data_IF_653137625752
#
_entry.id   IF_653137625752
#
_cell.length_a   1.000
_cell.length_b   1.000
_cell.length_c   1.000
_cell.angle_alpha   90.00
_cell.angle_beta   90.00
_cell.angle_gamma   90.00
#
_symmetry.space_group_name_H-M   'P 1'
#
loop_
_entity.id
_entity.type
_entity.pdbx_description
1 polymer ?
#
# COMPACT_ATOMS: atom_id res chain seq x y z
N UNK A 1 5.60 -33.90 -15.36
CA UNK A 1 7.12 -33.58 -14.88
C UNK A 1 6.92 -33.35 -13.30
N UNK A 2 7.28 -33.68 -12.16
CA UNK A 2 7.46 -32.36 -11.03
C UNK A 2 8.19 -31.14 -11.22
N UNK A 3 7.56 -30.44 -11.65
CA UNK A 3 8.31 -28.78 -11.57
C UNK A 3 9.35 -28.97 -10.58
N UNK A 4 10.79 -29.19 -10.52
CA UNK A 4 11.07 -28.11 -9.15
C UNK A 4 11.09 -26.97 -9.23
N UNK A 5 10.88 -26.67 -8.00
CA UNK A 5 10.53 -25.27 -7.59
C UNK A 5 11.59 -24.97 -7.09
N UNK A 6 12.20 -24.05 -8.15
CA UNK A 6 13.56 -23.40 -8.12
C UNK A 6 13.66 -22.16 -6.80
N UNK A 7 13.80 -22.50 -5.67
CA UNK A 7 13.67 -21.58 -4.36
C UNK A 7 15.52 -20.74 -4.26
N UNK A 8 15.38 -19.27 -3.78
CA UNK A 8 16.67 -19.46 -3.46
C UNK A 8 16.19 -18.51 -1.78
N UNK A 9 17.41 -18.60 -0.95
CA UNK A 9 17.11 -17.48 -0.03
C UNK A 9 17.54 -16.19 0.04
N UNK A 10 16.95 -15.35 0.93
CA UNK A 10 17.02 -13.80 0.52
C UNK A 10 17.09 -13.13 1.89
N UNK A 11 18.09 -12.97 2.23
CA UNK A 11 18.25 -12.47 3.63
C UNK A 11 18.73 -10.73 3.80
N UNK A 12 17.61 -9.92 4.31
CA UNK A 12 17.09 -8.45 4.45
C UNK A 12 17.85 -8.37 5.99
N UNK A 13 18.98 -7.33 6.01
CA UNK A 13 19.77 -7.09 6.74
C UNK A 13 19.69 -5.81 7.08
N UNK A 14 18.73 -5.10 8.51
CA UNK A 14 18.35 -3.87 8.37
C UNK A 14 18.82 -3.37 9.92
N UNK A 15 19.36 -2.29 10.21
CA UNK A 15 19.53 -1.69 11.62
C UNK A 15 18.25 -0.98 12.15
N UNK A 16 16.94 -0.90 11.25
CA UNK A 16 15.66 -0.16 11.26
C UNK A 16 14.91 -1.50 11.26
N UNK A 17 13.46 -1.33 10.87
CA UNK A 17 12.58 -1.64 10.56
C UNK A 17 12.40 -3.21 9.56
N UNK A 18 13.37 -2.78 8.26
CA UNK A 18 13.74 -3.72 7.05
C UNK A 18 12.43 -3.39 5.82
N UNK A 19 11.42 -2.53 6.29
CA UNK A 19 10.32 -2.01 5.12
C UNK A 19 10.87 -1.77 3.95
N UNK A 20 11.96 -1.25 3.74
CA UNK A 20 12.45 -0.84 2.73
C UNK A 20 12.76 -2.10 2.00
N UNK A 21 14.01 -2.94 2.62
CA UNK A 21 14.19 -4.29 2.07
C UNK A 21 13.20 -4.71 1.64
N UNK A 22 12.30 -5.11 2.35
CA UNK A 22 10.98 -5.81 1.73
C UNK A 22 10.06 -5.37 0.83
N UNK A 23 9.85 -4.08 0.54
CA UNK A 23 9.31 -3.52 -0.63
C UNK A 23 10.48 -3.58 -1.57
N UNK A 24 11.66 -3.27 -1.79
CA UNK A 24 12.57 -3.13 -2.89
C UNK A 24 12.34 -4.93 -3.16
N UNK A 25 12.73 -6.17 -1.99
CA UNK A 25 12.78 -7.40 -2.61
C UNK A 25 11.81 -7.97 -2.65
N UNK A 26 10.61 -7.73 -2.85
CA UNK A 26 9.40 -7.98 -3.37
C UNK A 26 9.36 -7.92 -4.73
N UNK A 27 9.66 -6.32 -5.16
CA UNK A 27 9.14 -6.02 -6.54
C UNK A 27 10.06 -6.25 -7.51
N UNK A 28 11.65 -6.49 -7.25
CA UNK A 28 12.60 -7.59 -7.76
C UNK A 28 11.75 -8.78 -7.97
N UNK A 29 11.58 -9.26 -7.01
CA UNK A 29 11.42 -11.19 -7.20
C UNK A 29 9.85 -11.41 -7.89
N UNK A 30 9.16 -10.23 -7.59
CA UNK A 30 7.78 -10.45 -8.88
C UNK A 30 8.71 -10.13 -10.66
N UNK A 31 9.62 -9.51 -10.91
CA UNK A 31 10.02 -9.63 -12.11
C UNK A 31 10.27 -11.10 -12.25
N UNK A 32 10.59 -12.29 -11.71
CA UNK A 32 11.44 -13.45 -11.93
C UNK A 32 10.18 -14.47 -12.18
N UNK A 33 9.54 -15.11 -13.42
CA UNK A 33 8.56 -16.43 -13.56
C UNK A 33 9.70 -17.91 -13.09
N UNK A 34 8.82 -18.18 -12.30
CA UNK A 34 9.14 -19.80 -11.77
C UNK A 34 10.36 -19.62 -11.00
N UNK A 35 10.42 -18.78 -10.07
CA UNK A 35 11.75 -18.88 -8.90
C UNK A 35 10.77 -18.19 -7.77
N UNK A 36 11.18 -18.79 -6.48
CA UNK A 36 10.23 -18.56 -5.05
C UNK A 36 11.48 -18.02 -3.90
N UNK A 37 11.43 -16.57 -3.65
CA UNK A 37 12.54 -16.24 -2.45
C UNK A 37 12.10 -16.84 -1.16
N UNK A 38 12.41 -16.98 -0.77
CA UNK A 38 12.39 -17.74 0.94
C UNK A 38 12.95 -16.36 1.69
N UNK A 39 12.18 -15.69 1.91
CA UNK A 39 12.64 -14.22 2.60
C UNK A 39 13.10 -14.25 4.13
N UNK A 40 14.04 -14.27 4.67
CA UNK A 40 14.76 -14.28 5.70
C UNK A 40 14.97 -12.62 6.43
N UNK A 41 14.18 -12.05 7.05
CA UNK A 41 14.12 -10.58 7.91
C UNK A 41 14.97 -10.61 9.32
N UNK A 42 16.12 -9.59 9.27
CA UNK A 42 16.48 -9.45 10.34
C UNK A 42 16.77 -7.91 10.50
N UNK A 43 15.87 -7.54 11.44
CA UNK A 43 15.41 -6.12 11.81
C UNK A 43 16.33 -5.66 12.89
N UNK A 44 16.85 -4.30 12.92
CA UNK A 44 17.52 -3.87 14.06
C UNK A 44 18.94 -4.82 14.19
N UNK A 45 19.27 -5.01 13.29
CA UNK A 45 20.64 -4.93 13.74
C UNK A 45 21.81 -3.89 13.87
N UNK A 46 21.82 -3.85 15.54
CA UNK A 46 22.88 -2.67 15.98
C UNK A 46 23.95 -2.92 16.69
N UNK A 47 24.56 -4.04 16.67
CA UNK A 47 25.69 -4.63 17.24
C UNK A 47 26.37 -5.77 16.53
N UNK A 48 27.50 -5.97 16.86
CA UNK A 48 28.42 -6.67 16.21
C UNK A 48 27.76 -8.27 16.85
N UNK A 49 27.42 -8.54 17.82
CA UNK A 49 26.92 -9.49 18.58
C UNK A 49 25.72 -9.64 17.82
N UNK A 50 24.82 -9.29 17.17
CA UNK A 50 23.44 -9.34 16.46
C UNK A 50 23.86 -9.71 15.07
N UNK A 51 24.44 -9.12 14.62
CA UNK A 51 24.92 -9.09 13.16
C UNK A 51 25.62 -10.44 12.88
N UNK A 52 26.26 -11.14 14.33
CA UNK A 52 27.33 -12.29 14.08
C UNK A 52 25.92 -13.41 14.12
N UNK A 53 25.34 -13.59 14.41
CA UNK A 53 23.88 -14.32 14.68
C UNK A 53 23.57 -14.84 13.35
N UNK A 54 23.29 -13.44 12.40
CA UNK A 54 22.87 -13.39 10.96
C UNK A 54 23.52 -13.87 10.14
N UNK A 55 25.16 -13.24 10.49
CA UNK A 55 26.20 -14.13 9.43
C UNK A 55 26.28 -15.80 9.68
N UNK A 56 26.06 -16.59 10.87
CA UNK A 56 26.12 -17.38 11.01
C UNK A 56 24.61 -18.48 10.09
N UNK A 57 23.52 -17.95 10.20
CA UNK A 57 22.43 -17.83 9.27
C UNK A 57 22.29 -17.64 7.79
N UNK A 58 23.09 -16.76 7.70
CA UNK A 58 23.57 -16.34 6.22
C UNK A 58 24.54 -17.74 5.83
N UNK A 59 25.91 -18.41 6.19
CA UNK A 59 26.22 -19.23 6.07
C UNK A 59 25.66 -20.78 6.14
N UNK A 60 24.71 -20.82 7.05
CA UNK A 60 23.78 -22.30 7.02
C UNK A 60 23.09 -22.22 5.55
N UNK A 61 22.48 -20.97 5.09
CA UNK A 61 21.65 -21.05 4.30
C UNK A 61 21.98 -19.65 3.03
N UNK A 62 22.93 -20.31 2.04
CA UNK A 62 23.54 -19.24 1.43
C UNK A 62 22.52 -18.91 0.67
N UNK A 63 22.47 -17.68 0.22
CA UNK A 63 21.38 -17.30 -1.11
C UNK A 63 21.91 -15.37 -1.23
N UNK A 64 20.44 -14.85 -1.75
CA UNK A 64 21.67 -13.28 -1.66
C UNK A 64 21.35 -12.47 -0.83
N UNK A 65 22.13 -11.29 0.04
CA UNK A 65 21.70 -10.71 1.25
C UNK A 65 22.00 -9.02 0.36
N UNK A 66 20.37 -8.64 1.15
CA UNK A 66 20.30 -6.98 0.78
C UNK A 66 20.19 -6.40 2.02
N UNK A 67 20.73 -5.15 2.42
CA UNK A 67 21.06 -4.77 3.59
C UNK A 67 21.04 -3.06 3.52
N UNK A 68 20.67 -2.52 4.49
CA UNK A 68 20.81 -0.88 4.76
C UNK A 68 21.18 -0.62 6.10
N UNK A 69 22.62 -1.25 6.50
CA UNK A 69 22.88 -1.04 7.46
C UNK A 69 23.90 0.61 7.13
N UNK A 70 24.01 1.37 8.39
CA UNK A 70 24.15 2.46 8.13
C UNK A 70 25.96 2.75 8.73
N UNK A 71 25.99 2.09 9.61
CA UNK A 71 27.32 1.86 10.71
C UNK A 71 28.51 1.16 9.28
N UNK A 72 29.59 1.65 9.38
CA UNK A 72 31.00 1.24 8.72
C UNK A 72 31.39 -0.24 9.15
N UNK A 73 31.27 -0.15 10.27
CA UNK A 73 32.11 -1.48 10.29
C UNK A 73 31.32 -2.51 10.66
N UNK A 74 30.20 -2.54 10.89
CA UNK A 74 28.79 -3.74 10.71
C UNK A 74 28.99 -4.07 9.08
N UNK A 75 28.73 -2.78 8.17
CA UNK A 75 28.72 -3.17 6.56
C UNK A 75 29.99 -3.54 6.38
N UNK A 76 31.22 -3.31 6.91
CA UNK A 76 32.49 -4.14 6.64
C UNK A 76 32.29 -5.32 6.73
N UNK A 77 31.91 -5.51 8.24
CA UNK A 77 32.05 -7.07 8.40
C UNK A 77 31.23 -7.85 7.81
N UNK A 78 29.64 -7.73 7.36
CA UNK A 78 28.86 -8.36 6.82
C UNK A 78 29.50 -8.48 4.79
N UNK A 79 29.89 -7.19 4.67
CA UNK A 79 30.60 -7.93 3.31
C UNK A 79 32.05 -9.00 2.89
N UNK A 80 32.63 -8.24 3.95
CA UNK A 80 33.70 -8.85 4.04
C UNK A 80 33.51 -10.78 4.24
N UNK A 81 32.58 -11.08 5.37
CA UNK A 81 31.79 -12.68 5.66
C UNK A 81 31.21 -13.50 4.39
N UNK A 82 30.12 -11.95 3.37
CA UNK A 82 29.76 -12.60 2.42
C UNK A 82 30.55 -12.79 1.24
N UNK A 83 31.67 -11.87 1.27
CA UNK A 83 32.74 -12.25 0.59
C UNK A 83 33.15 -13.48 0.52
N UNK A 84 33.81 -13.91 1.82
CA UNK A 84 34.41 -15.14 2.52
C UNK A 84 33.40 -16.15 2.10
N UNK A 85 32.61 -16.25 1.91
CA UNK A 85 31.66 -17.73 1.62
C UNK A 85 30.90 -17.13 0.53
N UNK A 86 31.31 -16.54 -0.32
CA UNK A 86 31.00 -16.34 -1.79
C UNK A 86 29.45 -16.21 -1.93
N UNK A 87 29.09 -15.43 -1.05
CA UNK A 87 27.50 -15.13 -1.04
C UNK A 87 27.47 -13.26 -1.68
N UNK A 88 26.59 -13.25 -2.84
CA UNK A 88 26.68 -12.06 -3.34
C UNK A 88 25.68 -11.16 -2.53
N UNK A 89 26.01 -9.56 -1.82
CA UNK A 89 25.34 -8.98 -1.12
C UNK A 89 25.62 -7.25 -1.55
N UNK A 90 24.55 -6.94 -1.46
CA UNK A 90 24.28 -5.46 -1.93
C UNK A 90 23.42 -4.59 -0.81
N UNK A 91 24.14 -3.44 -0.86
CA UNK A 91 23.81 -2.15 -0.32
C UNK A 91 22.37 -1.38 -0.85
N UNK A 92 21.41 -1.35 -0.16
CA UNK A 92 20.30 -1.34 -1.23
C UNK A 92 20.27 0.94 -0.99
N UNK A 93 20.45 1.30 0.23
CA UNK A 93 20.78 3.16 0.52
C UNK A 93 21.69 3.15 0.34
N UNK A 94 23.08 2.19 0.43
CA UNK A 94 24.73 3.34 -0.19
C UNK A 94 24.70 4.07 -1.14
N UNK A 95 24.56 3.63 -2.36
CA UNK A 95 24.88 3.95 -3.85
C UNK A 95 24.24 5.66 -3.75
N UNK A 96 22.63 5.35 -3.03
CA UNK A 96 21.47 6.24 -3.24
C UNK A 96 22.29 8.40 -2.11
N UNK A 97 22.66 7.47 -1.10
CA UNK A 97 23.62 8.19 -0.39
C UNK A 97 24.76 8.78 -0.82
N UNK A 98 25.57 8.00 -1.20
CA UNK A 98 26.64 8.65 -2.04
C UNK A 98 26.09 9.56 -3.38
N UNK A 99 25.39 9.49 -3.80
CA UNK A 99 24.54 9.74 -5.15
C UNK A 99 24.23 11.72 -4.50
N UNK A 100 23.52 11.15 -3.09
CA UNK A 100 23.23 12.66 -2.50
C UNK A 100 23.76 13.31 -2.05
N UNK A 101 25.08 13.01 -1.61
CA UNK A 101 26.54 13.64 -0.61
C UNK A 101 27.23 14.48 -1.79
N UNK A 102 27.50 13.47 -2.98
CA UNK A 102 28.40 14.10 -4.45
C UNK A 102 27.41 15.40 -4.60
N UNK A 103 26.17 15.03 -4.78
CA UNK A 103 24.76 15.94 -5.12
C UNK A 103 24.76 17.61 -4.32
N UNK A 104 24.41 17.32 -2.88
CA UNK A 104 24.05 18.29 -2.31
C UNK A 104 25.62 18.81 -1.49
N UNK A 105 26.81 18.72 -1.49
CA UNK A 105 27.72 18.83 -0.79
C UNK A 105 27.65 18.60 0.51
N UNK A 106 27.52 17.90 0.84
CA UNK A 106 27.26 17.28 3.04
C UNK A 106 27.28 16.02 3.05
N UNK A 107 27.91 15.84 4.17
CA UNK A 107 27.78 14.40 4.50
C UNK A 107 26.71 13.63 5.90
N UNK A 108 26.60 12.71 5.54
CA UNK A 108 25.37 12.18 5.88
C UNK A 108 25.26 12.10 7.47
N UNK A 109 24.07 12.28 8.15
CA UNK A 109 24.18 12.28 9.65
C UNK A 109 24.39 11.40 10.39
N UNK A 110 24.39 9.96 9.25
CA UNK A 110 24.54 8.18 9.80
C UNK A 110 23.29 8.27 11.07
N UNK A 111 22.31 8.62 11.10
CA UNK A 111 20.96 8.43 12.30
C UNK A 111 20.04 7.27 11.58
N UNK A 112 20.46 6.68 12.44
CA UNK A 112 19.39 5.41 12.32
C UNK A 112 18.02 5.61 12.79
N UNK A 113 17.07 5.13 11.42
CA UNK A 113 15.42 5.59 11.45
C UNK A 113 15.23 6.67 11.43
N UNK A 114 16.16 7.25 10.98
CA UNK A 114 15.61 9.05 11.15
C UNK A 114 14.34 9.15 10.16
N UNK A 115 13.70 8.41 9.13
CA UNK A 115 12.58 8.24 8.54
C UNK A 115 11.13 8.41 9.48
N UNK A 116 11.65 7.76 10.83
CA UNK A 116 9.89 7.52 11.78
C UNK A 116 10.39 8.55 12.59
N UNK A 117 10.78 9.87 12.76
CA UNK A 117 10.77 10.65 13.67
C UNK A 117 9.22 11.05 13.81
N UNK A 118 8.60 11.27 15.21
CA UNK A 118 7.37 11.84 15.25
C UNK A 118 6.90 13.63 14.88
N UNK A 119 6.84 13.48 13.91
CA UNK A 119 7.02 14.89 13.79
C UNK A 119 5.07 15.42 13.11
N UNK A 120 4.67 16.22 12.71
CA UNK A 120 3.50 16.88 12.15
C UNK A 120 3.24 15.86 11.53
N UNK A 121 3.58 15.14 10.41
CA UNK A 121 3.71 14.23 9.24
C UNK A 121 2.81 12.70 10.31
N UNK A 122 3.70 12.36 10.75
CA UNK A 122 3.82 11.28 11.49
C UNK A 122 2.08 11.41 12.72
N UNK A 123 1.76 12.99 12.82
CA UNK A 123 0.57 13.02 13.78
C UNK A 123 -0.65 12.94 12.80
N UNK A 124 -0.54 13.87 11.49
CA UNK A 124 -1.72 13.87 10.35
C UNK A 124 -1.91 12.58 9.58
N UNK A 125 -1.06 11.73 9.69
CA UNK A 125 -1.19 9.67 9.37
C UNK A 125 -2.30 9.33 10.57
N UNK A 126 -2.07 9.53 11.64
CA UNK A 126 -2.49 9.09 12.72
C UNK A 126 -4.06 9.50 13.01
N UNK A 127 -4.25 10.77 12.56
CA UNK A 127 -5.65 11.33 12.75
C UNK A 127 -6.29 11.13 11.37
N UNK A 128 -5.16 11.04 10.07
CA UNK A 128 -6.44 10.29 9.25
C UNK A 128 -6.71 8.85 8.83
N UNK A 129 -6.19 8.39 9.83
CA UNK A 129 -6.55 6.57 10.54
C UNK A 129 -7.92 6.73 10.79
N UNK A 130 -7.52 7.01 12.14
CA UNK A 130 -8.68 7.72 12.82
C UNK A 130 -10.04 8.17 12.18
N UNK A 131 -9.82 9.22 11.62
CA UNK A 131 -11.11 9.65 11.09
C UNK A 131 -11.33 8.45 9.76
N UNK A 132 -10.76 8.09 9.13
CA UNK A 132 -10.87 7.15 8.01
C UNK A 132 -11.77 6.10 8.71
N UNK A 133 -11.22 5.07 10.05
CA UNK A 133 -11.44 4.02 10.43
C UNK A 133 -13.40 4.68 10.73
N UNK A 134 -13.54 5.74 11.56
CA UNK A 134 -14.66 6.31 11.77
C UNK A 134 -15.78 6.25 10.86
N UNK A 135 -15.41 6.76 9.81
CA UNK A 135 -16.33 7.22 8.25
C UNK A 135 -16.24 5.87 7.55
N UNK A 136 -16.21 4.97 7.70
CA UNK A 136 -15.86 3.79 6.93
C UNK A 136 -17.75 3.62 7.01
N UNK A 137 -17.86 2.41 5.78
CA UNK A 137 -19.21 2.22 5.28
C UNK A 137 -20.67 2.90 5.32
N UNK A 138 -20.18 4.02 5.25
CA UNK A 138 -21.21 5.17 5.13
C UNK A 138 -21.45 5.43 6.60
N UNK A 139 -20.57 5.53 7.56
CA UNK A 139 -20.73 5.82 9.29
C UNK A 139 -20.34 7.37 9.14
N UNK A 140 -21.17 8.14 10.23
CA UNK A 140 -20.90 9.12 10.55
C UNK A 140 -21.05 10.09 9.36
N UNK A 141 -21.79 10.19 8.55
CA UNK A 141 -22.17 11.02 7.20
C UNK A 141 -22.13 12.48 7.53
N UNK A 142 -22.24 13.23 8.93
CA UNK A 142 -22.25 14.44 9.52
C UNK A 142 -20.75 14.93 9.14
N UNK A 143 -19.57 13.86 9.20
CA UNK A 143 -18.24 14.18 9.15
C UNK A 143 -18.02 14.76 7.52
N UNK A 144 -18.40 14.22 6.80
CA UNK A 144 -18.08 14.06 5.32
C UNK A 144 -17.43 15.37 5.31
N UNK A 145 -17.94 16.52 5.14
CA UNK A 145 -16.91 17.40 4.68
C UNK A 145 -15.72 18.22 5.07
N UNK A 146 -15.24 17.36 6.37
CA UNK A 146 -14.11 17.01 6.77
C UNK A 146 -13.13 16.44 6.43
N UNK A 147 -13.44 15.49 5.48
CA UNK A 147 -12.60 14.21 4.35
C UNK A 147 -12.08 15.77 3.74
N UNK A 148 -10.76 14.98 3.12
CA UNK A 148 -9.72 14.79 1.97
C UNK A 148 -10.58 14.60 0.67
N UNK A 149 -10.48 13.11 0.80
CA UNK A 149 -11.56 12.01 -0.34
C UNK A 149 -12.40 11.11 0.14
N UNK A 150 -13.38 11.59 -0.82
CA UNK A 150 -14.87 10.31 0.19
C UNK A 150 -15.25 9.55 -1.42
N UNK A 151 -14.67 7.83 -1.03
CA UNK A 151 -14.72 7.30 -2.34
C UNK A 151 -16.67 7.19 -1.95
N UNK A 152 -17.08 6.71 -2.85
CA UNK A 152 -18.22 5.95 -3.30
C UNK A 152 -18.01 4.78 -4.60
N UNK A 153 -18.86 4.09 -4.21
CA UNK A 153 -19.06 2.64 -4.82
C UNK A 153 -20.23 1.54 -4.76
N UNK A 154 -20.46 0.56 -5.11
CA UNK A 154 -21.01 -0.39 -4.84
C UNK A 154 -20.08 -1.50 -4.09
N UNK A 155 -20.64 -2.45 -3.08
CA UNK A 155 -20.06 -3.14 -2.69
C UNK A 155 -19.01 -4.12 -3.27
N UNK A 156 -17.86 -4.59 -2.91
CA UNK A 156 -16.30 -5.06 -3.31
C UNK A 156 -15.82 -4.38 -4.39
N UNK A 157 -15.60 -2.86 -4.79
CA UNK A 157 -15.12 -1.86 -5.00
C UNK A 157 -13.91 -1.84 -4.89
N UNK A 158 -13.10 -2.26 -3.19
CA UNK A 158 -12.29 -2.22 -2.82
C UNK A 158 -12.17 -0.76 -2.04
N UNK A 159 -13.39 -0.25 -1.58
CA UNK A 159 -13.31 1.57 -1.01
C UNK A 159 -13.03 0.92 0.99
N UNK A 160 -12.68 0.41 1.32
CA UNK A 160 -12.05 0.42 2.77
C UNK A 160 -10.18 0.23 2.57
N UNK A 161 -10.24 -1.08 1.72
CA UNK A 161 -8.69 -1.18 1.76
C UNK A 161 -7.79 0.21 0.85
N UNK A 162 -8.53 0.56 -0.22
CA UNK A 162 -7.97 2.19 -0.80
C UNK A 162 -8.28 3.00 0.63
N UNK A 163 -8.97 3.52 0.92
CA UNK A 163 -9.23 4.10 2.55
C UNK A 163 -8.13 4.26 3.26
N UNK A 164 -7.96 3.11 3.46
CA UNK A 164 -6.87 2.85 4.51
C UNK A 164 -5.41 2.95 3.94
N UNK A 165 -5.58 2.88 2.90
CA UNK A 165 -4.23 2.90 2.33
C UNK A 165 -3.90 4.53 2.03
N UNK A 166 -4.52 5.15 1.72
CA UNK A 166 -4.73 7.05 1.43
C UNK A 166 -4.71 7.39 2.68
N UNK A 167 -5.40 7.32 4.14
CA UNK A 167 -4.95 7.29 5.75
C UNK A 167 -3.23 7.31 5.79
N UNK A 168 -2.94 6.17 5.46
CA UNK A 168 -1.38 5.77 5.88
C UNK A 168 -0.67 6.99 5.13
N UNK A 169 -0.86 7.62 4.28
CA UNK A 169 -0.58 8.95 3.94
C UNK A 169 -0.93 10.57 3.92
N UNK A 170 -1.60 10.23 5.34
CA UNK A 170 -2.14 11.53 5.65
C UNK A 170 -3.28 12.11 5.06
N UNK A 171 -4.34 11.26 4.30
CA UNK A 171 -5.17 11.66 3.05
C UNK A 171 -6.60 11.05 4.23
N UNK A 172 -7.41 11.88 4.71
CA UNK A 172 -8.47 11.90 5.72
C UNK A 172 -9.81 11.38 4.61
N UNK A 173 -9.77 10.10 4.18
CA UNK A 173 -10.93 9.53 3.42
C UNK A 173 -12.12 8.43 3.93
N UNK A 174 -12.91 9.32 3.81
CA UNK A 174 -14.83 8.33 3.95
C UNK A 174 -14.78 7.59 2.92
N UNK A 175 -15.44 6.44 3.03
CA UNK A 175 -16.57 5.44 2.18
C UNK A 175 -17.59 5.67 2.61
N UNK A 176 -18.30 5.72 1.14
CA UNK A 176 -19.94 5.17 1.46
C UNK A 176 -20.28 4.57 0.36
N UNK A 177 -20.96 3.49 0.71
CA UNK A 177 -21.67 2.44 -0.26
C UNK A 177 -22.77 2.91 -1.26
N UNK A 178 -22.75 2.73 -2.84
CA UNK A 178 -23.87 2.66 -3.48
C UNK A 178 -24.95 1.86 -3.42
N UNK A 179 -26.04 1.76 -2.69
CA UNK A 179 -27.16 0.93 -2.87
C UNK A 179 -28.19 1.07 -3.45
N UNK A 180 -29.01 0.28 -4.18
CA UNK A 180 -29.89 0.64 -5.20
C UNK A 180 -31.14 0.40 -4.57
N UNK A 181 -31.71 1.33 -4.21
CA UNK A 181 -33.50 1.30 -3.52
C UNK A 181 -32.94 2.26 -1.97
N UNK A 182 -31.80 2.73 -1.79
CA UNK A 182 -31.13 3.27 -0.61
C UNK A 182 -30.86 4.76 -1.03
N UNK A 183 -31.54 5.73 -0.41
CA UNK A 183 -31.62 7.09 -0.61
C UNK A 183 -29.59 7.49 -0.35
N UNK A 184 -29.37 8.60 -1.03
CA UNK A 184 -27.94 8.76 -0.46
C UNK A 184 -28.06 9.44 0.50
N UNK A 185 -26.98 9.75 1.63
CA UNK A 185 -26.96 10.83 2.56
C UNK A 185 -26.78 12.31 1.94
N UNK A 186 -27.52 12.93 2.26
CA UNK A 186 -27.94 14.47 1.77
C UNK A 186 -26.83 15.65 1.70
N UNK A 187 -25.63 14.83 2.80
CA UNK A 187 -24.46 15.54 3.26
C UNK A 187 -23.51 15.15 2.03
N UNK A 188 -24.04 13.72 1.63
CA UNK A 188 -22.75 13.10 0.38
C UNK A 188 -23.72 14.23 -0.96
N UNK A 189 -24.88 14.95 -1.18
CA UNK A 189 -24.94 15.85 -2.74
C UNK A 189 -24.04 16.80 -2.77
N UNK A 190 -24.12 17.81 -1.27
CA UNK A 190 -23.55 19.15 -0.83
C UNK A 190 -22.23 19.14 -1.03
N UNK A 191 -21.58 18.27 -0.66
CA UNK A 191 -20.26 18.52 -0.93
C UNK A 191 -19.43 19.21 -1.28
N UNK A 192 -18.32 20.19 -0.87
CA UNK A 192 -18.42 20.96 -1.61
C UNK A 192 -16.06 21.04 -1.35
N UNK A 193 -16.32 21.08 -0.81
CA UNK A 193 -14.69 20.69 -0.31
C UNK A 193 -13.81 19.24 -0.24
N UNK A 194 -14.64 17.90 -0.41
CA UNK A 194 -13.77 16.34 -0.64
C UNK A 194 -13.99 16.68 -2.11
N UNK A 195 -12.66 15.87 -2.41
CA UNK A 195 -12.71 15.11 -4.16
C UNK A 195 -13.40 14.21 -3.98
N UNK A 196 -14.80 13.78 -4.38
CA UNK A 196 -15.36 12.69 -4.49
C UNK A 196 -14.94 11.53 -5.43
N UNK A 197 -14.80 10.61 -5.58
CA UNK A 197 -14.78 9.64 -6.35
C UNK A 197 -14.89 8.15 -6.40
N UNK A 198 -15.52 8.20 -7.47
CA UNK A 198 -16.53 6.52 -7.19
C UNK A 198 -15.98 5.74 -8.36
N UNK A 199 -15.47 4.67 -7.43
CA UNK A 199 -15.00 3.63 -7.67
C UNK A 199 -15.80 2.58 -8.19
N UNK A 200 -15.48 2.06 -9.77
CA UNK A 200 -16.18 1.07 -10.61
C UNK A 200 -15.82 -0.24 -11.18
N UNK A 201 -15.99 -1.59 -10.98
CA UNK A 201 -15.10 -2.61 -11.63
C UNK A 201 -16.71 -2.96 -12.51
N UNK A 202 -15.87 -3.94 -13.48
CA UNK A 202 -17.30 -4.22 -14.87
C UNK A 202 -18.09 -5.86 -13.40
N UNK A 203 -18.91 -5.91 -14.07
CA UNK A 203 -20.04 -7.19 -13.56
C UNK A 203 -19.40 -8.23 -12.94
N UNK A 204 -18.38 -8.53 -14.23
CA UNK A 204 -17.81 -10.14 -14.11
C UNK A 204 -16.97 -10.40 -12.78
N UNK A 205 -16.12 -9.21 -13.01
CA UNK A 205 -14.90 -9.07 -11.81
C UNK A 205 -15.78 -9.03 -10.26
N UNK A 206 -16.91 -7.92 -10.30
CA UNK A 206 -17.40 -7.93 -8.99
C UNK A 206 -17.99 -9.30 -8.60
N UNK A 207 -18.77 -10.05 -9.41
CA UNK A 207 -19.21 -11.90 -9.36
C UNK A 207 -18.14 -12.65 -8.54
N UNK A 208 -16.79 -12.08 -9.42
CA UNK A 208 -15.71 -13.64 -9.32
C UNK A 208 -15.30 -13.04 -7.59
N UNK A 209 -15.02 -11.67 -7.16
CA UNK A 209 -14.87 -11.29 -5.92
C UNK A 209 -15.95 -11.19 -5.21
N UNK A 210 -16.90 -11.40 -5.09
CA UNK A 210 -18.12 -11.35 -4.06
C UNK A 210 -18.32 -12.83 -4.11
N UNK A 211 -18.24 -14.09 -5.01
CA UNK A 211 -18.07 -15.35 -4.84
C UNK A 211 -17.01 -15.97 -4.16
N UNK A 212 -15.36 -15.32 -4.41
CA UNK A 212 -14.89 -15.59 -3.40
C UNK A 212 -14.70 -15.45 -1.73
N UNK A 213 -15.59 -13.77 -1.81
CA UNK A 213 -15.95 -13.83 -0.45
C UNK A 213 -17.12 -14.48 0.75
N UNK A 214 -17.70 -15.14 -0.11
CA UNK A 214 -19.00 -16.13 -0.20
C UNK A 214 -18.02 -17.57 0.31
N UNK A 215 -17.63 -17.74 -0.45
CA UNK A 215 -16.58 -19.34 0.30
C UNK A 215 -15.73 -19.27 1.01
N UNK A 216 -14.99 -17.81 1.20
CA UNK A 216 -14.36 -17.79 2.79
C UNK A 216 -15.37 -17.43 3.42
N UNK A 217 -16.49 -16.93 3.78
CA UNK A 217 -16.77 -16.54 4.73
C UNK A 217 -17.98 -17.96 5.34
N UNK A 218 -18.18 -18.90 4.27
CA UNK A 218 -19.12 -20.54 4.43
C UNK A 218 -20.54 -19.86 4.21
N UNK A 219 -20.75 -18.50 3.94
CA UNK A 219 -22.10 -18.52 3.32
C UNK A 219 -22.85 -18.40 2.13
N UNK A 220 -23.79 -19.62 1.63
CA UNK A 220 -24.02 -20.25 0.78
C UNK A 220 -25.25 -19.78 0.17
N UNK A 221 -25.70 -18.75 1.10
CA UNK A 221 -27.76 -18.87 0.93
C UNK A 221 -27.91 -17.32 -0.21
N UNK A 222 -26.80 -16.40 -0.70
CA UNK A 222 -26.78 -15.60 -0.93
C UNK A 222 -27.08 -15.57 -2.56
N UNK A 223 -27.72 -15.69 -3.39
CA UNK A 223 -27.76 -15.91 -4.38
C UNK A 223 -28.19 -14.56 -5.71
N UNK A 224 -28.55 -13.72 -4.88
CA UNK A 224 -29.24 -12.12 -5.38
C UNK A 224 -27.83 -11.52 -5.40
N UNK A 225 -26.31 -11.63 -4.45
CA UNK A 225 -25.49 -10.85 -4.31
C UNK A 225 -24.41 -11.38 -5.47
N UNK A 226 -24.44 -12.64 -6.14
CA UNK A 226 -23.46 -12.45 -7.15
C UNK A 226 -24.61 -12.93 -8.56
N UNK A 227 -25.87 -12.43 -8.67
CA UNK A 227 -26.80 -11.96 -10.01
C UNK A 227 -26.22 -11.63 -10.71
N UNK A 228 -25.86 -11.89 -11.81
CA UNK A 228 -25.44 -10.82 -12.98
C UNK A 228 -26.23 -9.98 -13.36
N UNK A 229 -27.64 -10.09 -13.41
CA UNK A 229 -28.57 -9.09 -13.76
C UNK A 229 -28.47 -7.76 -12.54
N UNK A 230 -28.55 -7.85 -11.47
CA UNK A 230 -28.51 -7.61 -10.18
C UNK A 230 -26.63 -6.68 -10.06
N UNK A 231 -26.01 -7.37 -10.26
CA UNK A 231 -24.87 -6.76 -10.43
C UNK A 231 -24.50 -5.72 -11.32
N UNK A 232 -25.05 -5.85 -12.49
CA UNK A 232 -25.39 -5.28 -13.80
C UNK A 232 -25.79 -3.95 -13.65
N UNK A 233 -27.37 -3.92 -12.50
CA UNK A 233 -28.04 -3.20 -12.24
C UNK A 233 -27.22 -2.18 -11.19
N UNK A 234 -26.76 -2.29 -10.46
CA UNK A 234 -26.18 -2.29 -9.65
C UNK A 234 -25.29 -1.48 -10.04
N UNK A 235 -23.88 -1.39 -10.74
CA UNK A 235 -23.00 -0.98 -11.70
C UNK A 235 -23.38 0.40 -12.74
N UNK A 236 -24.66 -0.11 -13.01
CA UNK A 236 -25.56 0.94 -13.86
C UNK A 236 -26.22 2.41 -13.06
N UNK A 237 -26.75 1.72 -11.68
CA UNK A 237 -26.90 2.71 -10.64
C UNK A 237 -25.72 3.66 -10.05
N UNK A 238 -24.63 3.35 -10.10
CA UNK A 238 -23.44 4.16 -9.34
C UNK A 238 -23.31 4.63 -10.54
N UNK A 239 -23.07 4.37 -11.70
CA UNK A 239 -22.67 5.38 -12.87
C UNK A 239 -23.11 6.36 -13.03
N UNK A 240 -24.77 6.44 -13.09
CA UNK A 240 -25.77 7.44 -13.19
C UNK A 240 -25.44 7.85 -12.12
N UNK A 241 -25.06 8.21 -10.66
CA UNK A 241 -25.44 9.25 -9.70
C UNK A 241 -24.09 9.53 -10.01
N UNK A 242 -22.62 9.06 -10.57
CA UNK A 242 -21.74 9.67 -10.76
C UNK A 242 -21.54 10.90 -12.01
N UNK A 243 -22.24 10.36 -13.02
CA UNK A 243 -22.58 11.57 -14.37
C UNK A 243 -23.43 12.54 -13.42
N UNK A 244 -24.87 12.14 -12.48
CA UNK A 244 -25.72 13.14 -12.39
C UNK A 244 -24.82 14.00 -11.09
N UNK A 245 -23.77 13.31 -10.89
CA UNK A 245 -23.04 14.72 -9.63
C UNK A 245 -21.53 14.97 -10.03
N UNK A 246 -21.55 14.90 -11.30
CA UNK A 246 -20.00 14.90 -11.97
C UNK A 246 -18.95 14.71 -10.56
N UNK A 247 -19.20 13.45 -10.16
CA UNK A 247 -17.71 12.66 -9.44
C UNK A 247 -16.64 11.80 -10.24
N UNK A 248 -15.88 12.44 -10.20
CA UNK A 248 -14.80 11.44 -10.68
C UNK A 248 -14.74 10.08 -10.81
N UNK A 249 -15.24 9.39 -11.89
CA UNK A 249 -15.02 8.50 -12.11
C UNK A 249 -13.59 7.13 -12.11
N UNK A 250 -13.34 6.50 -11.26
CA UNK A 250 -12.33 5.18 -11.55
C UNK A 250 -12.79 3.89 -11.72
N UNK A 251 -12.04 3.56 -13.14
CA UNK A 251 -12.04 1.97 -12.87
C UNK A 251 -10.96 1.27 -12.57
N UNK A 252 -11.24 0.33 -11.33
CA UNK A 252 -10.65 -0.62 -10.53
C UNK A 252 -10.68 -2.47 -10.98
N UNK A 253 -11.13 -2.52 -12.01
CA UNK A 253 -11.34 -3.69 -12.90
C UNK A 253 -10.08 -4.35 -12.17
N UNK A 254 -8.97 -4.13 -13.03
CA UNK A 254 -7.82 -4.79 -13.07
C UNK A 254 -6.59 -4.39 -12.32
N UNK A 255 -6.98 -2.88 -11.36
CA UNK A 255 -6.08 -2.16 -10.27
C UNK A 255 -5.65 -2.84 -9.21
N UNK A 256 -4.74 -2.72 -8.80
CA UNK A 256 -4.43 -3.05 -7.29
C UNK A 256 -4.95 -1.49 -6.44
N UNK A 257 -4.64 -2.05 -5.09
CA UNK A 257 -5.33 -1.17 -4.18
C UNK A 257 -3.95 0.09 -4.06
N UNK A 258 -2.93 0.34 -4.34
CA UNK A 258 -1.65 1.08 -4.78
C UNK A 258 -2.07 1.65 -6.09
N UNK A 259 -2.12 1.14 -7.13
CA UNK A 259 -2.38 1.84 -8.22
C UNK A 259 -3.22 2.49 -8.43
N UNK A 260 -4.83 2.38 -7.76
CA UNK A 260 -5.85 2.89 -7.41
C UNK A 260 -5.70 4.29 -5.96
N UNK A 261 -5.04 4.16 -5.29
CA UNK A 261 -4.89 5.21 -4.41
C UNK A 261 -3.83 6.04 -5.06
N UNK A 262 -2.59 5.37 -5.90
CA UNK A 262 -2.05 6.63 -6.53
C UNK A 262 -2.77 7.71 -7.76
N UNK A 263 -3.97 6.71 -8.20
CA UNK A 263 -4.53 7.53 -9.12
C UNK A 263 -5.28 8.78 -8.35
N UNK A 264 -6.07 8.13 -7.36
CA UNK A 264 -6.93 9.09 -6.56
C UNK A 264 -5.85 10.28 -6.04
N UNK A 265 -4.84 10.11 -5.36
CA UNK A 265 -3.52 10.49 -5.36
C UNK A 265 -3.36 11.78 -6.11
N UNK A 266 -3.21 11.49 -7.68
CA UNK A 266 -3.12 12.17 -8.65
C UNK A 266 -4.10 13.27 -8.88
N UNK A 267 -5.57 13.01 -8.75
CA UNK A 267 -6.67 13.76 -8.68
C UNK A 267 -6.71 14.63 -7.56
N UNK A 268 -6.26 14.46 -6.30
CA UNK A 268 -6.49 15.01 -5.33
C UNK A 268 -5.50 15.99 -5.62
N UNK A 269 -4.47 16.15 -6.01
CA UNK A 269 -3.55 17.13 -6.04
C UNK A 269 -3.77 18.09 -7.02
N UNK A 270 -3.84 17.55 -7.89
CA UNK A 270 -4.33 18.22 -9.28
C UNK A 270 -5.44 19.24 -8.81
N UNK A 271 -6.29 19.05 -7.83
CA UNK A 271 -7.47 19.77 -7.63
C UNK A 271 -7.00 20.60 -6.54
N UNK A 272 -6.31 20.02 -5.55
CA UNK A 272 -5.42 21.19 -4.88
C UNK A 272 -4.49 22.52 -5.79
N UNK A 273 -3.97 22.12 -6.75
CA UNK A 273 -3.13 23.03 -7.78
C UNK A 273 -4.20 23.93 -8.64
N UNK A 274 -5.19 23.30 -9.07
CA UNK A 274 -6.61 23.93 -9.49
C UNK A 274 -6.89 24.73 -8.21
N UNK A 275 -7.22 24.87 -7.37
CA UNK A 275 -7.98 25.95 -6.20
C UNK A 275 -7.12 27.04 -5.61
N UNK A 276 -7.40 28.59 -6.72
CA UNK A 276 -7.05 29.57 -6.03
C UNK A 276 -6.29 29.75 -4.76
N UNK A 277 -5.17 30.26 -4.24
CA UNK A 277 -4.12 30.19 -3.05
C UNK A 277 -5.31 31.55 -2.45
N UNK A 278 -6.33 31.18 -1.43
CA UNK A 278 -7.20 32.29 -0.68
C UNK A 278 -5.65 32.60 0.24
#
# INVERSE_FOLDING_TARGET
MPTTSNYFHLHLVSDSTGETLITVARAVAAQYANVTAVEHVYPLVRSQKQLDRVLDEIEESPGIVLFTLLEKDLVGRLEGKCKEINVPSLSIIGPVMQLFEAYLGAATTGRVGAQHVLNAEYFARIDALNYTMIHDDGQHVEGLEDADVVLVGVSRTSKTPTSIYLANRGIRTANVPLVPGIPLPHQLETLKKPLVVSLHATPERLIQVRQNRLLTMGDRDNDTYIDKQAVADEVAFARRLSAKFNWALLDVTRRSIEETAAAIMKLYNDRQRARPSE
#
